data_IF_409063465545
#
_entry.id   IF_409063465545
#
_cell.length_a   1.000
_cell.length_b   1.000
_cell.length_c   1.000
_cell.angle_alpha   90.00
_cell.angle_beta   90.00
_cell.angle_gamma   90.00
#
_symmetry.space_group_name_H-M   'P 1'
#
loop_
_entity.id
_entity.type
_entity.pdbx_description
1 polymer ?
#
# COMPACT_ATOMS: atom_id res chain seq x y z
N UNK A 1 -3.98 -40.16 8.01
CA UNK A 1 -5.08 -39.51 6.66
C UNK A 1 -4.10 -38.84 6.12
N UNK A 2 -3.07 -39.21 5.05
CA UNK A 2 -2.27 -38.02 4.55
C UNK A 2 -3.45 -37.49 3.36
N UNK A 3 -3.86 -35.99 3.85
CA UNK A 3 -4.93 -35.19 2.38
C UNK A 3 -3.39 -34.87 2.01
N UNK A 4 -4.36 -35.74 0.37
CA UNK A 4 -3.51 -35.66 -0.71
C UNK A 4 -3.77 -34.89 -1.37
N UNK A 5 -3.37 -33.25 -0.88
CA UNK A 5 -3.28 -31.85 -1.77
C UNK A 5 -2.42 -31.83 -2.39
N UNK A 6 -2.43 -32.04 -3.78
CA UNK A 6 -1.61 -31.72 -4.37
C UNK A 6 -1.28 -30.44 -5.19
N UNK A 7 -0.97 -29.31 -4.79
CA UNK A 7 -1.35 -28.18 -5.07
C UNK A 7 -0.80 -27.92 -7.04
N UNK A 8 -1.70 -27.44 -7.78
CA UNK A 8 -1.08 -26.63 -8.86
C UNK A 8 -0.54 -25.67 -8.64
N UNK A 9 0.55 -25.27 -9.46
CA UNK A 9 0.92 -23.96 -9.13
C UNK A 9 0.16 -23.02 -10.17
N UNK A 10 -0.01 -23.25 -11.47
CA UNK A 10 -0.88 -22.33 -12.33
C UNK A 10 -2.21 -22.36 -11.60
N UNK A 11 -2.84 -23.27 -10.91
CA UNK A 11 -4.04 -22.44 -10.17
C UNK A 11 -3.98 -21.84 -9.08
N UNK A 12 -2.54 -21.72 -8.23
CA UNK A 12 -2.95 -21.20 -6.98
C UNK A 12 -2.78 -19.67 -7.47
N UNK A 13 -1.38 -19.37 -8.63
CA UNK A 13 -0.74 -17.99 -9.02
C UNK A 13 -2.42 -17.41 -9.65
N UNK A 14 -3.38 -17.97 -10.49
CA UNK A 14 -4.74 -17.91 -11.02
C UNK A 14 -5.35 -17.07 -9.68
N UNK A 15 -5.53 -17.93 -8.96
CA UNK A 15 -6.34 -17.58 -7.70
C UNK A 15 -5.79 -16.46 -6.67
N UNK A 16 -4.61 -16.57 -6.50
CA UNK A 16 -4.14 -15.59 -5.44
C UNK A 16 -3.10 -14.61 -5.99
N UNK A 17 -3.46 -13.96 -7.27
CA UNK A 17 -2.37 -13.02 -7.95
C UNK A 17 -2.66 -11.62 -7.86
N UNK A 18 -4.20 -11.45 -7.82
CA UNK A 18 -4.82 -10.27 -7.62
C UNK A 18 -4.52 -9.84 -5.76
N UNK A 19 -5.12 -11.06 -4.82
CA UNK A 19 -4.39 -10.67 -3.51
C UNK A 19 -3.27 -10.39 -3.43
N UNK A 20 -1.58 -10.82 -4.12
CA UNK A 20 -1.02 -10.90 -3.57
C UNK A 20 -0.44 -9.31 -4.27
N UNK A 21 -0.41 -9.21 -5.59
CA UNK A 21 -0.22 -7.88 -6.36
C UNK A 21 -0.47 -6.67 -5.49
N UNK A 22 -2.19 -6.82 -4.89
CA UNK A 22 -3.06 -5.51 -4.31
C UNK A 22 -2.11 -5.43 -3.09
N UNK A 23 -1.88 -6.31 -2.39
CA UNK A 23 -1.50 -6.34 -0.89
C UNK A 23 0.26 -5.80 -1.08
N UNK A 24 0.94 -6.17 -1.75
CA UNK A 24 2.18 -5.45 -2.84
C UNK A 24 2.13 -3.88 -2.91
N UNK A 25 0.84 -3.82 -4.08
CA UNK A 25 0.43 -2.43 -3.98
C UNK A 25 0.45 -1.35 -2.97
N UNK A 26 -0.54 -1.64 -2.41
CA UNK A 26 -1.13 -0.66 -1.15
C UNK A 26 0.07 -0.79 -0.27
N UNK A 27 1.22 -1.54 -0.41
CA UNK A 27 2.33 -1.56 1.07
C UNK A 27 3.32 -0.80 0.13
N UNK A 28 3.74 -0.24 -1.08
CA UNK A 28 4.35 0.21 -1.89
C UNK A 28 3.98 1.76 -2.53
N UNK A 29 3.01 1.62 -2.38
CA UNK A 29 1.62 2.96 -3.40
C UNK A 29 2.87 2.90 -5.16
N UNK A 30 3.81 1.79 -5.24
CA UNK A 30 4.35 1.52 -6.80
C UNK A 30 3.85 0.72 -7.45
N UNK A 31 3.06 0.92 -8.19
CA UNK A 31 2.88 -0.10 -9.25
C UNK A 31 3.82 -1.01 -10.08
N UNK A 32 5.08 -0.60 -10.39
CA UNK A 32 5.96 -1.32 -10.97
C UNK A 32 6.66 -2.15 -9.88
N UNK A 33 6.99 -2.10 -8.35
CA UNK A 33 7.53 -2.60 -7.88
C UNK A 33 6.72 -3.04 -7.02
N UNK A 34 5.59 -3.35 -7.17
CA UNK A 34 4.41 -4.49 -6.72
C UNK A 34 4.60 -5.38 -7.77
N UNK A 35 4.89 -5.15 -9.02
CA UNK A 35 4.95 -6.17 -10.15
C UNK A 35 5.85 -7.07 -9.89
N UNK A 36 7.08 -6.25 -9.62
CA UNK A 36 8.13 -7.16 -9.24
C UNK A 36 7.87 -7.61 -7.96
N UNK A 37 7.64 -7.65 -7.14
CA UNK A 37 7.31 -8.70 -5.60
C UNK A 37 6.22 -9.40 -6.02
N UNK A 38 5.24 -9.23 -6.88
CA UNK A 38 4.46 -10.59 -7.15
C UNK A 38 5.09 -11.22 -7.55
N UNK A 39 5.53 -11.38 -8.66
CA UNK A 39 6.68 -11.98 -9.03
C UNK A 39 7.34 -12.79 -8.43
N UNK A 40 8.19 -12.34 -7.55
CA UNK A 40 9.31 -12.44 -6.70
C UNK A 40 8.71 -13.45 -5.87
N UNK A 41 6.77 -13.51 -5.43
CA UNK A 41 6.35 -14.15 -4.35
C UNK A 41 5.84 -15.34 -5.09
N UNK A 42 5.86 -15.53 -6.17
CA UNK A 42 5.26 -16.88 -6.45
C UNK A 42 6.49 -17.33 -7.68
N UNK A 43 7.34 -16.88 -7.49
CA UNK A 43 9.10 -17.80 -7.86
C UNK A 43 9.24 -18.37 -7.24
N UNK A 44 8.99 -17.80 -5.16
CA UNK A 44 9.43 -18.15 -4.07
C UNK A 44 8.44 -19.39 -4.11
N UNK A 45 7.27 -19.20 -4.13
CA UNK A 45 6.43 -20.70 -4.11
C UNK A 45 6.33 -21.64 -4.90
N UNK A 46 6.88 -21.61 -5.89
CA UNK A 46 7.00 -22.23 -6.89
C UNK A 46 8.06 -23.38 -6.22
N UNK A 47 9.56 -22.73 -5.69
CA UNK A 47 10.25 -23.68 -4.59
C UNK A 47 10.04 -24.35 -3.87
N UNK A 48 8.95 -23.73 -3.46
CA UNK A 48 8.14 -24.39 -2.05
C UNK A 48 7.09 -24.99 -2.14
N UNK A 49 6.55 -25.32 -3.33
CA UNK A 49 4.99 -25.81 -3.59
C UNK A 49 4.90 -27.24 -2.73
N UNK A 50 6.26 -28.23 -2.47
CA UNK A 50 6.21 -29.77 -1.76
C UNK A 50 5.92 -29.04 -0.38
N UNK A 51 6.04 -28.16 0.19
CA UNK A 51 5.98 -27.78 1.48
C UNK A 51 4.49 -27.28 2.16
N UNK A 52 3.80 -26.65 0.73
CA UNK A 52 2.53 -26.44 1.07
C UNK A 52 1.29 -27.55 1.65
N UNK A 53 1.03 -27.66 2.56
CA UNK A 53 0.27 -28.38 3.44
C UNK A 53 -1.28 -28.46 2.93
N UNK A 54 -2.04 -27.30 2.61
CA UNK A 54 -3.46 -27.05 2.03
C UNK A 54 -3.50 -25.43 1.93
N UNK A 55 -4.65 -25.47 0.57
CA UNK A 55 -4.95 -24.06 0.41
C UNK A 55 -4.94 -22.92 1.21
N UNK A 56 -5.59 -22.90 2.44
CA UNK A 56 -5.09 -21.98 3.56
C UNK A 56 -4.21 -21.84 3.79
N UNK A 57 -2.82 -23.16 4.04
CA UNK A 57 -1.73 -22.72 4.19
C UNK A 57 -0.85 -22.21 3.31
N UNK A 58 -1.39 -22.05 2.05
CA UNK A 58 -0.40 -21.79 0.78
C UNK A 58 -1.31 -19.98 0.62
N UNK A 59 -2.22 -20.11 1.12
CA UNK A 59 -2.74 -18.03 1.00
C UNK A 59 -2.53 -18.08 2.54
N UNK A 60 -2.04 -18.40 3.63
CA UNK A 60 -1.16 -17.50 4.88
C UNK A 60 0.01 -17.22 4.00
N UNK A 61 0.83 -18.19 3.50
CA UNK A 61 2.17 -18.08 3.16
C UNK A 61 2.51 -17.10 2.28
N UNK A 62 1.70 -17.04 0.80
CA UNK A 62 1.65 -16.04 0.28
C UNK A 62 1.49 -14.18 0.81
N UNK A 63 0.22 -14.22 1.73
CA UNK A 63 0.21 -13.23 2.56
C UNK A 63 1.53 -12.86 3.40
N UNK A 64 1.91 -13.69 4.29
CA UNK A 64 3.43 -13.43 4.74
C UNK A 64 4.24 -12.93 3.79
N UNK A 65 4.78 -13.82 2.96
CA UNK A 65 5.71 -13.79 2.33
C UNK A 65 5.74 -12.57 1.03
N UNK A 66 4.67 -12.29 0.75
CA UNK A 66 3.96 -10.66 -0.10
C UNK A 66 4.03 -9.34 1.02
N UNK A 67 4.08 -9.62 2.55
CA UNK A 67 4.03 -8.66 3.30
C UNK A 67 5.44 -8.48 3.39
N UNK A 68 6.46 -9.61 3.70
CA UNK A 68 7.68 -9.58 3.81
C UNK A 68 8.43 -8.83 2.74
N UNK A 69 8.38 -9.32 1.57
CA UNK A 69 8.99 -8.78 0.14
C UNK A 69 8.46 -7.23 0.54
N UNK A 70 7.39 -7.21 0.59
CA UNK A 70 7.02 -5.11 0.13
C UNK A 70 7.92 -4.12 1.36
N UNK A 71 8.05 -5.34 2.59
CA UNK A 71 8.23 -4.09 3.97
C UNK A 71 9.78 -4.31 3.59
N UNK A 72 10.77 -5.19 2.90
CA UNK A 72 12.32 -5.26 2.12
C UNK A 72 12.44 -4.23 1.27
N UNK A 73 11.44 -4.27 0.23
CA UNK A 73 11.68 -3.41 -0.80
C UNK A 73 11.30 -1.97 -0.29
N UNK A 74 10.85 -1.49 0.36
CA UNK A 74 10.26 -0.35 1.19
C UNK A 74 11.97 0.22 1.84
N UNK A 75 12.68 -0.63 2.97
CA UNK A 75 13.41 -0.53 3.90
C UNK A 75 14.96 -0.36 2.77
N UNK A 76 15.03 -0.87 1.72
CA UNK A 76 15.84 -0.49 0.70
C UNK A 76 15.93 0.37 -0.28
N UNK A 77 14.68 0.84 -0.64
CA UNK A 77 14.56 2.07 -1.36
C UNK A 77 14.49 3.43 -0.11
N UNK A 78 14.69 3.33 1.19
CA UNK A 78 14.75 4.72 1.78
C UNK A 78 16.18 4.18 2.10
N UNK A 79 16.77 3.33 2.45
CA UNK A 79 18.63 3.22 2.58
C UNK A 79 18.86 3.95 1.33
N UNK A 80 18.55 3.77 0.20
CA UNK A 80 19.32 3.97 -1.41
C UNK A 80 19.04 5.70 -1.48
N UNK A 81 17.76 5.73 -0.74
CA UNK A 81 17.30 7.32 -0.76
C UNK A 81 17.55 8.50 0.31
N UNK A 82 18.56 8.12 1.17
CA UNK A 82 19.56 8.18 2.30
C UNK A 82 20.99 8.56 1.61
N UNK A 83 21.24 7.33 0.96
CA UNK A 83 22.78 7.42 0.12
C UNK A 83 22.57 8.97 -0.68
N UNK A 84 21.96 8.77 -1.66
CA UNK A 84 20.95 9.28 -2.63
C UNK A 84 21.28 11.31 -1.91
N UNK A 85 21.09 11.04 -0.82
CA UNK A 85 20.84 12.50 -0.06
C UNK A 85 21.91 12.80 0.24
N UNK A 86 22.97 12.16 0.96
CA UNK A 86 24.61 12.48 1.05
C UNK A 86 25.59 12.60 -0.09
N UNK A 87 25.06 12.52 -1.21
CA UNK A 87 25.90 12.31 -2.52
C UNK A 87 24.77 13.79 -3.41
N UNK A 88 23.74 14.55 -2.90
CA UNK A 88 23.29 15.61 -3.16
C UNK A 88 23.37 16.31 -2.14
N UNK A 89 23.30 16.68 -1.10
CA UNK A 89 24.03 17.58 -0.19
C UNK A 89 25.57 18.09 -0.40
N UNK A 90 26.02 17.37 -1.06
CA UNK A 90 27.51 17.82 -1.57
C UNK A 90 27.25 18.32 -3.23
N UNK A 91 26.44 18.69 -3.46
CA UNK A 91 25.90 19.11 -5.07
C UNK A 91 24.59 19.89 -5.16
N UNK A 92 23.86 20.50 -4.38
CA UNK A 92 22.80 21.54 -4.37
C UNK A 92 21.69 20.90 -3.29
N UNK A 93 21.00 21.80 -2.62
CA UNK A 93 19.72 21.61 -2.08
C UNK A 93 18.48 21.74 -2.96
N UNK A 94 17.81 20.49 -2.75
CA UNK A 94 16.75 20.13 -3.79
C UNK A 94 15.51 19.99 -2.76
N UNK A 95 14.48 20.03 -2.64
CA UNK A 95 13.31 20.46 -2.35
C UNK A 95 12.95 18.63 -1.94
N UNK A 96 12.18 18.19 -1.14
CA UNK A 96 11.36 17.32 -0.67
C UNK A 96 10.41 17.31 -2.26
N UNK A 97 10.60 16.08 -3.23
CA UNK A 97 9.00 16.27 -4.04
C UNK A 97 8.11 15.79 -3.46
N UNK A 98 7.28 16.17 -2.71
CA UNK A 98 5.52 15.78 -2.51
C UNK A 98 5.25 14.98 -3.78
N UNK A 99 5.06 14.03 -3.60
CA UNK A 99 4.21 13.40 -4.76
C UNK A 99 3.30 14.28 -5.38
N UNK A 100 3.56 14.44 -6.24
CA UNK A 100 2.40 14.94 -7.13
C UNK A 100 1.07 14.86 -7.33
N UNK A 101 0.08 15.21 -6.37
CA UNK A 101 -1.12 15.17 -6.23
C UNK A 101 -2.01 15.27 -8.21
N UNK A 102 -2.45 13.80 -8.11
CA UNK A 102 -3.42 13.16 -9.62
C UNK A 102 -4.59 14.18 -8.84
N UNK A 103 -4.38 15.56 -9.97
CA UNK A 103 -5.78 16.38 -10.18
C UNK A 103 -7.12 15.16 -10.69
N UNK A 104 -7.82 14.38 -10.34
CA UNK A 104 -8.62 13.59 -10.75
C UNK A 104 -8.52 11.94 -10.59
N UNK A 105 -7.53 11.81 -9.72
CA UNK A 105 -7.38 10.71 -9.27
C UNK A 105 -8.72 9.64 -8.84
N UNK A 106 -8.83 8.59 -9.29
CA UNK A 106 -9.58 7.75 -8.39
C UNK A 106 -9.76 7.88 -6.88
N UNK A 107 -11.06 6.90 -6.39
CA UNK A 107 -11.02 7.03 -5.02
C UNK A 107 -10.19 6.03 -4.31
N UNK A 108 -9.59 4.75 -5.52
CA UNK A 108 -8.35 3.69 -5.05
C UNK A 108 -6.99 4.94 -5.21
N UNK A 109 -6.81 5.25 -5.94
CA UNK A 109 -5.79 6.24 -5.75
C UNK A 109 -5.24 7.19 -5.25
N UNK A 110 -6.39 7.67 -4.12
CA UNK A 110 -6.76 8.36 -2.96
C UNK A 110 -6.02 7.78 -1.53
N UNK A 111 -6.72 6.60 -1.41
CA UNK A 111 -6.44 5.93 -0.56
C UNK A 111 -5.50 4.86 -0.42
N UNK A 112 -4.51 5.08 -1.49
CA UNK A 112 -3.36 4.16 -1.63
C UNK A 112 -2.29 5.69 -1.36
N UNK A 113 -2.19 6.39 -1.88
CA UNK A 113 -1.73 7.49 -1.72
C UNK A 113 -1.91 8.11 -0.05
N UNK A 114 -3.08 7.87 0.61
CA UNK A 114 -3.46 8.23 2.33
C UNK A 114 -2.57 6.81 2.85
N UNK A 115 -2.33 5.88 2.55
CA UNK A 115 -1.78 4.72 2.86
C UNK A 115 -0.32 4.74 2.68
N UNK A 116 0.06 5.43 1.69
CA UNK A 116 1.39 5.70 1.67
C UNK A 116 2.45 6.77 2.74
N UNK A 117 1.58 7.38 3.38
CA UNK A 117 1.55 8.34 4.78
C UNK A 117 2.03 7.92 5.69
N UNK A 118 1.18 6.36 5.83
CA UNK A 118 1.22 6.00 6.94
C UNK A 118 2.78 5.40 7.43
N UNK A 119 3.44 4.97 8.73
CA UNK A 119 4.32 4.20 8.88
C UNK A 119 3.75 2.64 9.08
N UNK A 120 5.15 2.23 7.99
CA UNK A 120 4.96 0.68 7.44
C UNK A 120 4.06 -0.36 8.39
N UNK A 121 4.89 -0.20 9.63
CA UNK A 121 4.01 -1.52 10.69
C UNK A 121 2.26 -1.33 10.63
N UNK A 122 2.48 0.30 10.73
CA UNK A 122 0.70 0.39 11.08
C UNK A 122 -0.49 0.06 9.62
N UNK A 123 0.37 0.33 8.46
CA UNK A 123 -0.06 0.37 6.91
C UNK A 123 -0.22 -0.96 7.17
N UNK A 124 0.92 -1.97 7.15
CA UNK A 124 0.99 -3.69 7.27
C UNK A 124 -0.01 -3.92 8.14
N UNK A 125 -0.65 -3.25 9.63
CA UNK A 125 -1.80 -4.26 10.11
C UNK A 125 -3.40 -3.13 9.45
N UNK A 126 -3.29 -2.64 8.70
CA UNK A 126 -4.39 -1.99 8.31
C UNK A 126 -4.63 -2.42 7.12
N UNK A 127 -3.63 -3.14 6.04
CA UNK A 127 -3.96 -3.39 4.84
C UNK A 127 -4.53 -4.99 5.17
N UNK A 128 -4.20 -5.70 6.36
CA UNK A 128 -4.24 -7.01 6.30
C UNK A 128 -5.74 -7.72 7.32
N UNK A 129 -5.73 -6.02 7.51
CA UNK A 129 -7.17 -5.95 8.51
C UNK A 129 -8.67 -5.67 8.21
N UNK A 130 -8.00 -4.95 6.97
CA UNK A 130 -9.43 -4.19 5.86
C UNK A 130 -9.42 -4.71 4.72
N UNK A 131 -8.45 -5.22 4.07
CA UNK A 131 -8.41 -6.15 2.67
C UNK A 131 -8.83 -7.34 2.59
N UNK A 132 -7.87 -8.19 3.32
CA UNK A 132 -7.76 -9.59 3.94
C UNK A 132 -8.84 -10.17 4.76
N UNK A 133 -9.25 -9.05 5.78
CA UNK A 133 -10.09 -9.36 6.44
C UNK A 133 -9.63 -10.36 7.54
N UNK A 134 -8.37 -9.92 8.02
CA UNK A 134 -7.86 -10.97 9.09
C UNK A 134 -8.44 -10.68 10.48
N UNK A 135 -8.10 -11.08 11.36
CA UNK A 135 -8.19 -11.16 13.19
C UNK A 135 -6.51 -10.54 13.55
N UNK A 136 -6.91 -9.67 14.75
CA UNK A 136 -5.49 -9.38 15.36
C UNK A 136 -4.67 -10.56 15.21
N UNK A 137 -5.17 -11.67 15.85
CA UNK A 137 -4.34 -12.82 16.12
C UNK A 137 -4.05 -13.48 14.68
N UNK A 138 -4.63 -13.22 13.29
CA UNK A 138 -3.78 -13.77 12.73
C UNK A 138 -2.90 -12.99 11.65
N UNK A 139 -3.06 -11.77 11.58
CA UNK A 139 -2.07 -10.23 11.43
C UNK A 139 -0.91 -10.69 12.56
N UNK A 140 -1.24 -11.05 13.79
CA UNK A 140 -0.13 -11.18 14.00
C UNK A 140 0.94 -12.21 14.30
N UNK A 141 0.11 -13.69 13.80
CA UNK A 141 0.94 -14.54 12.60
C UNK A 141 0.99 -14.39 11.39
N UNK A 142 0.68 -13.40 10.58
CA UNK A 142 1.19 -13.05 9.68
C UNK A 142 2.10 -12.18 9.47
N UNK A 143 2.77 -11.32 10.87
CA UNK A 143 3.62 -10.24 10.96
C UNK A 143 4.54 -10.67 11.73
N UNK A 144 4.37 -12.01 12.45
CA UNK A 144 5.48 -12.56 12.95
C UNK A 144 5.86 -11.42 14.78
N UNK A 145 4.96 -10.94 15.14
CA UNK A 145 4.25 -9.63 15.62
C UNK A 145 3.62 -10.33 17.02
N UNK A 146 3.64 -9.62 18.59
CA UNK A 146 2.36 -9.56 19.26
C UNK A 146 1.33 -9.43 18.98
N UNK A 147 -0.04 -9.79 19.50
CA UNK A 147 -0.91 -9.04 18.92
C UNK A 147 -1.51 -7.81 19.39
N UNK A 148 -0.76 -7.78 20.58
CA UNK A 148 -0.80 -6.58 21.55
C UNK A 148 0.01 -5.49 20.97
N UNK A 149 0.91 -5.57 20.25
CA UNK A 149 1.85 -4.82 18.97
C UNK A 149 0.71 -4.35 17.91
N UNK A 150 0.07 -5.63 17.48
CA UNK A 150 -0.82 -5.50 16.07
C UNK A 150 -1.75 -4.29 16.62
N UNK A 151 -2.78 -4.93 17.82
CA UNK A 151 -3.81 -4.04 18.04
C UNK A 151 -3.41 -2.59 18.49
N UNK A 152 -2.49 -2.33 18.88
CA UNK A 152 -1.55 -0.75 19.25
C UNK A 152 -1.76 -0.08 17.65
N UNK A 153 -0.90 -1.37 16.78
CA UNK A 153 -0.65 -0.60 15.58
C UNK A 153 -1.77 -0.27 14.45
N UNK A 154 -3.50 -1.28 14.91
CA UNK A 154 -4.56 -0.75 14.19
C UNK A 154 -4.70 0.14 14.55
N UNK A 155 -4.79 0.57 16.19
CA UNK A 155 -5.42 2.13 16.60
C UNK A 155 -4.80 3.36 16.42
N UNK A 156 -3.66 3.35 16.42
CA UNK A 156 -2.80 4.36 15.76
C UNK A 156 -3.03 4.52 14.19
N UNK A 157 -2.53 3.76 13.51
CA UNK A 157 -2.86 3.55 12.01
C UNK A 157 -4.05 4.04 11.33
N UNK A 158 -5.34 3.29 12.12
CA UNK A 158 -6.36 3.77 12.17
C UNK A 158 -6.89 5.65 12.46
N UNK A 159 -6.40 6.04 13.74
CA UNK A 159 -6.59 7.33 14.28
C UNK A 159 -5.54 8.09 12.99
N UNK A 160 -4.50 7.70 12.55
CA UNK A 160 -3.83 8.96 11.65
C UNK A 160 -4.06 8.93 10.69
N UNK A 161 -4.87 7.47 9.83
CA UNK A 161 -5.51 7.49 8.83
C UNK A 161 -6.66 8.55 8.70
N UNK A 162 -7.65 8.49 9.73
CA UNK A 162 -8.56 9.42 9.73
C UNK A 162 -8.28 11.09 10.05
N UNK A 163 -7.29 11.07 10.59
CA UNK A 163 -6.79 12.60 10.80
C UNK A 163 -6.66 12.95 9.15
N UNK A 164 -5.78 12.69 8.60
CA UNK A 164 -5.03 12.56 6.97
C UNK A 164 -6.38 12.68 5.94
N UNK A 165 -7.54 11.82 6.15
CA UNK A 165 -8.71 11.77 5.42
C UNK A 165 -9.48 12.94 5.78
N UNK A 166 -9.19 13.23 6.87
CA UNK A 166 -10.25 14.96 7.07
C UNK A 166 -9.46 16.19 6.44
N UNK A 167 -8.29 16.09 6.65
CA UNK A 167 -7.19 17.45 6.18
C UNK A 167 -7.81 17.21 4.58
N UNK A 168 -7.61 16.01 3.81
CA UNK A 168 -7.69 16.29 2.25
C UNK A 168 -8.89 16.43 2.22
N UNK A 169 -10.32 15.98 2.84
CA UNK A 169 -11.47 16.29 2.49
C UNK A 169 -11.05 17.77 2.64
N UNK A 170 -11.11 18.52 3.77
CA UNK A 170 -11.12 20.12 4.01
C UNK A 170 -10.58 20.71 2.63
N UNK A 171 -9.26 20.28 2.37
CA UNK A 171 -8.65 20.75 1.32
C UNK A 171 -9.47 20.44 -0.20
N UNK A 172 -9.93 19.39 -0.45
CA UNK A 172 -10.69 19.16 -1.59
C UNK A 172 -11.81 20.15 -1.49
N UNK A 173 -12.98 20.15 -0.70
CA UNK A 173 -13.75 21.26 -0.90
C UNK A 173 -13.56 22.30 -1.08
N UNK A 174 -12.59 22.85 -0.68
CA UNK A 174 -11.92 24.56 -0.54
C UNK A 174 -10.93 24.63 -1.96
N UNK A 175 -10.75 23.52 -2.43
CA UNK A 175 -10.46 23.77 -4.27
C UNK A 175 -11.56 23.79 -5.00
N UNK A 176 -12.51 23.26 -4.46
CA UNK A 176 -13.74 22.48 -5.66
C UNK A 176 -14.58 24.62 -5.49
N UNK A 177 -14.46 24.82 -4.20
CA UNK A 177 -15.09 26.28 -4.09
C UNK A 177 -14.45 27.13 -4.89
N UNK A 178 -12.80 27.44 -4.80
CA UNK A 178 -11.81 27.97 -5.45
C UNK A 178 -12.34 28.06 -6.91
N UNK A 179 -12.68 26.77 -7.69
CA UNK A 179 -12.73 26.49 -9.08
C UNK A 179 -14.11 27.02 -9.21
N UNK A 180 -15.49 27.08 -8.33
CA UNK A 180 -16.97 27.56 -8.78
C UNK A 180 -16.48 28.68 -8.91
N UNK A 181 -15.92 29.75 -8.33
CA UNK A 181 -16.08 30.91 -7.78
C UNK A 181 -15.07 31.60 -9.16
N UNK A 182 -13.99 31.02 -9.75
CA UNK A 182 -13.49 31.28 -11.11
C UNK A 182 -14.20 31.34 -12.02
N UNK A 183 -14.82 30.00 -12.49
CA UNK A 183 -15.79 29.95 -13.54
C UNK A 183 -17.08 30.73 -13.54
N UNK A 184 -17.77 31.57 -12.43
CA UNK A 184 -18.66 32.41 -12.24
C UNK A 184 -18.65 33.85 -11.89
N UNK A 185 -17.05 34.03 -11.68
CA UNK A 185 -16.05 35.80 -12.11
C UNK A 185 -15.84 35.53 -13.71
N UNK A 186 -15.99 34.83 -14.28
CA UNK A 186 -15.63 35.24 -15.53
C UNK A 186 -16.90 35.57 -16.82
N UNK A 187 -17.65 35.83 -16.62
CA UNK A 187 -18.81 36.12 -17.10
C UNK A 187 -19.57 37.62 -16.96
N UNK A 188 -18.83 38.79 -16.74
CA UNK A 188 -19.20 39.86 -16.56
C UNK A 188 -18.58 40.92 -17.00
N UNK A 189 -18.10 41.18 -18.14
CA UNK A 189 -17.59 42.55 -19.60
C UNK A 189 -17.36 41.94 -20.48
N UNK A 190 -18.43 41.90 -21.22
CA UNK A 190 -18.58 42.53 -22.59
C UNK A 190 -20.04 42.87 -23.19
N UNK A 191 -20.46 44.46 -22.95
CA UNK A 191 -21.53 45.32 -23.27
C UNK A 191 -21.80 46.10 -23.10
N UNK A 192 -20.83 46.92 -23.67
CA UNK A 192 -21.05 48.26 -23.88
C UNK A 192 -20.59 48.62 -25.06
N UNK A 193 -21.06 48.76 -25.93
CA UNK A 193 -21.00 50.40 -27.15
C UNK A 193 -22.49 50.45 -27.75
#
# INVERSE_FOLDING_TARGET
>A
MTHDWQPDFEQLVEEHQSMVFSLALRMTGDRGLAEEIAQDVFMEMDRHLGKLESAAHATFWLRRVAMNRSADALRRRRVRRVDLWVEIEEQHGLRAETAARPLGASMGARLEALLATLPEAQRAALVLRYQEDLTPEEIASTLAAPVATVKSHLQRGLKLLRARAASHLKEYVRERSSRDSRLMGGVSSDGRV
#
